data_IF_997207488646
#
_entry.id   IF_997207488646
#
_cell.length_a   1.000
_cell.length_b   1.000
_cell.length_c   1.000
_cell.angle_alpha   90.00
_cell.angle_beta   90.00
_cell.angle_gamma   90.00
#
_symmetry.space_group_name_H-M   'P 1'
#
loop_
_entity.id
_entity.type
_entity.pdbx_description
1 polymer ?
#
# COMPACT_ATOMS: atom_id res chain seq x y z
N UNK A 1 4.72 -2.72 20.89
CA UNK A 1 3.91 -1.30 20.24
C UNK A 1 2.36 -1.83 20.20
N UNK A 2 1.89 -0.23 20.64
CA UNK A 2 0.59 -0.71 20.31
C UNK A 2 0.17 -0.47 18.94
N UNK A 3 -1.05 -1.08 18.97
CA UNK A 3 -1.61 -1.81 17.62
C UNK A 3 -2.05 -0.67 16.55
N UNK A 4 -2.57 0.18 16.85
CA UNK A 4 -2.30 1.54 16.25
C UNK A 4 -1.21 2.33 16.03
N UNK A 5 -0.06 2.21 16.21
CA UNK A 5 1.08 2.93 16.11
C UNK A 5 1.57 1.60 14.59
N UNK A 6 1.65 0.32 14.95
CA UNK A 6 1.85 -0.43 14.08
C UNK A 6 1.24 -0.34 13.24
N UNK A 7 -0.20 -0.21 12.94
CA UNK A 7 -0.82 -0.18 11.35
C UNK A 7 -0.50 1.17 11.03
N UNK A 8 0.05 2.28 11.67
CA UNK A 8 -0.12 3.71 11.30
C UNK A 8 1.49 3.72 10.37
N UNK A 9 2.46 2.66 10.92
CA UNK A 9 3.96 2.27 10.19
C UNK A 9 3.71 1.72 9.13
N UNK A 10 2.66 0.90 9.08
CA UNK A 10 2.45 -0.70 7.82
C UNK A 10 1.67 0.44 6.63
N UNK A 11 0.64 1.32 7.01
CA UNK A 11 -0.04 2.30 6.69
C UNK A 11 1.04 3.21 5.66
N UNK A 12 1.89 3.65 6.22
CA UNK A 12 3.53 4.45 5.67
C UNK A 12 4.05 3.67 4.26
N UNK A 13 4.70 2.11 5.15
CA UNK A 13 5.58 1.59 4.71
C UNK A 13 4.27 0.57 3.11
N UNK A 14 3.54 0.64 2.94
CA UNK A 14 2.43 0.35 1.67
C UNK A 14 2.70 1.58 1.07
N UNK A 15 2.12 2.39 1.69
CA UNK A 15 1.64 4.02 0.84
C UNK A 15 3.13 4.55 -0.04
N UNK A 16 4.29 3.83 0.52
CA UNK A 16 4.94 4.60 0.18
C UNK A 16 5.90 3.35 -1.23
N UNK A 17 5.63 1.96 -0.76
CA UNK A 17 6.09 0.88 -1.60
C UNK A 17 5.44 0.42 -2.57
N UNK A 18 4.14 -0.08 -2.19
CA UNK A 18 3.00 -0.10 -3.30
C UNK A 18 2.72 0.89 -4.78
N UNK A 19 2.88 1.73 -4.98
CA UNK A 19 3.03 2.57 -6.12
C UNK A 19 4.11 2.42 -6.82
N UNK A 20 5.25 1.94 -5.84
CA UNK A 20 6.66 1.73 -6.92
C UNK A 20 6.30 0.57 -8.20
N UNK A 21 5.73 -0.58 -7.92
CA UNK A 21 4.89 -1.30 -8.84
C UNK A 21 3.92 -0.92 -9.93
N UNK A 22 3.46 0.29 -9.79
CA UNK A 22 2.17 0.50 -10.96
C UNK A 22 3.63 1.52 -11.74
N UNK A 23 2.68 1.53 -13.44
CA UNK A 23 3.51 1.90 -14.43
C UNK A 23 3.67 3.63 -14.41
N UNK A 24 4.58 4.19 -14.62
CA UNK A 24 4.13 6.04 -14.69
C UNK A 24 3.12 6.14 -15.18
N UNK A 25 2.37 6.95 -14.92
CA UNK A 25 0.67 7.99 -15.17
C UNK A 25 0.85 7.89 -16.38
N UNK A 26 2.40 8.73 -16.95
CA UNK A 26 2.51 9.51 -18.16
C UNK A 26 2.65 8.06 -19.27
N UNK A 27 2.93 6.88 -19.09
CA UNK A 27 3.15 5.50 -20.05
C UNK A 27 2.13 5.18 -20.74
N UNK A 28 2.00 4.36 -21.74
CA UNK A 28 0.74 4.16 -22.40
C UNK A 28 0.49 3.12 -22.67
N UNK A 29 -1.27 2.98 -22.16
CA UNK A 29 -2.10 3.92 -22.32
C UNK A 29 -2.13 4.95 -20.82
N UNK A 30 -2.06 6.61 -20.96
CA UNK A 30 -2.09 7.06 -19.50
C UNK A 30 -3.58 7.28 -19.06
N UNK A 31 -4.11 7.57 -19.86
CA UNK A 31 -5.61 7.44 -19.24
C UNK A 31 -5.94 6.42 -17.94
N UNK A 32 -5.43 5.22 -18.28
CA UNK A 32 -5.84 4.01 -17.50
C UNK A 32 -4.99 4.02 -16.81
N UNK A 33 -3.64 4.23 -16.64
CA UNK A 33 -2.68 4.52 -15.42
C UNK A 33 -2.90 5.90 -14.74
N UNK A 34 -3.31 6.74 -15.40
CA UNK A 34 -4.25 7.63 -13.96
C UNK A 34 -4.80 7.51 -13.12
N UNK A 35 -5.81 6.19 -13.64
CA UNK A 35 -7.18 5.96 -12.72
C UNK A 35 -6.52 4.88 -11.87
N UNK A 36 -5.75 4.15 -12.33
CA UNK A 36 -5.01 3.36 -11.16
C UNK A 36 -4.62 3.75 -10.84
N UNK A 37 -3.29 4.97 -10.55
CA UNK A 37 -2.93 5.41 -9.05
C UNK A 37 -3.70 6.09 -8.31
N UNK A 38 -5.01 6.94 -9.10
CA UNK A 38 -5.88 7.72 -8.72
C UNK A 38 -7.01 6.77 -7.28
N UNK A 39 -7.00 6.06 -8.07
CA UNK A 39 -7.98 4.43 -6.95
C UNK A 39 -6.74 3.80 -6.13
N UNK A 40 -5.89 3.91 -6.14
CA UNK A 40 -4.63 3.53 -5.35
C UNK A 40 -4.13 4.35 -4.13
N UNK A 41 -4.72 5.99 -4.44
CA UNK A 41 -3.87 7.02 -3.67
C UNK A 41 -5.28 7.26 -3.05
N UNK A 42 -6.74 7.25 -3.43
CA UNK A 42 -8.01 7.90 -2.56
C UNK A 42 -8.28 7.74 -1.06
N UNK A 43 -6.89 6.97 -0.46
CA UNK A 43 -6.50 6.78 1.18
C UNK A 43 -7.12 5.46 1.67
N UNK A 44 -7.31 5.21 2.53
CA UNK A 44 -7.68 3.82 3.32
C UNK A 44 -7.12 3.56 4.48
N UNK A 45 -7.35 3.00 5.40
CA UNK A 45 -6.47 2.32 6.58
C UNK A 45 -5.41 1.20 5.87
N UNK A 46 -5.05 0.62 4.88
CA UNK A 46 -4.69 -0.51 4.58
C UNK A 46 -4.71 -2.10 5.35
N UNK A 47 -5.87 -2.37 6.49
CA UNK A 47 -6.30 -3.30 7.01
C UNK A 47 -5.43 -4.79 6.60
N UNK A 48 -5.83 -4.83 5.20
CA UNK A 48 -5.46 -6.41 4.16
C UNK A 48 -4.00 -6.38 4.38
N UNK A 49 -3.26 -5.32 3.76
CA UNK A 49 -1.88 -5.84 4.08
C UNK A 49 -1.58 -5.29 4.90
N UNK A 50 -1.77 -4.92 5.92
CA UNK A 50 -1.24 -4.78 7.42
C UNK A 50 -1.16 -6.05 8.33
N UNK A 51 -2.55 -6.65 7.91
CA UNK A 51 -2.68 -7.70 8.69
C UNK A 51 -1.87 -9.26 8.12
N UNK A 52 -1.46 -9.31 6.73
CA UNK A 52 -0.72 -9.83 6.10
C UNK A 52 0.71 -9.52 6.28
N UNK A 53 1.26 -8.48 6.51
CA UNK A 53 2.44 -8.30 7.22
C UNK A 53 2.35 -8.97 8.59
N UNK A 54 1.62 -8.47 9.69
CA UNK A 54 1.52 -8.93 10.98
C UNK A 54 1.55 -10.56 10.81
N UNK A 55 0.42 -11.00 9.91
CA UNK A 55 0.70 -12.74 9.86
C UNK A 55 2.20 -13.32 9.97
N UNK A 56 3.01 -12.95 8.40
CA UNK A 56 4.22 -13.51 7.89
C UNK A 56 4.88 -12.96 9.32
N UNK A 57 5.26 -11.79 9.80
CA UNK A 57 5.86 -11.80 11.24
C UNK A 57 5.61 -12.33 12.46
N UNK A 58 4.44 -12.99 12.46
CA UNK A 58 3.72 -14.01 13.45
C UNK A 58 4.27 -15.67 13.21
N UNK A 59 5.13 -15.67 12.23
CA UNK A 59 5.37 -17.07 11.84
C UNK A 59 6.70 -16.91 11.43
N UNK A 60 7.42 -16.01 11.69
CA UNK A 60 8.89 -15.41 11.81
C UNK A 60 9.65 -15.12 10.56
N UNK A 61 8.44 -14.72 9.58
CA UNK A 61 9.05 -14.43 8.12
C UNK A 61 9.20 -15.20 7.23
#
# INVERSE_FOLDING_TARGET
MPAKEYLADCKKFIDESVPQYLPEKTAYPGSIHESMHYSLFAGGKRLRPSLLIAAAEAVGG
#
